data_IF_278897464683
#
_entry.id   IF_278897464683
#
_cell.length_a   1.000
_cell.length_b   1.000
_cell.length_c   1.000
_cell.angle_alpha   90.00
_cell.angle_beta   90.00
_cell.angle_gamma   90.00
#
_symmetry.space_group_name_H-M   'P 1'
#
loop_
_entity.id
_entity.type
_entity.pdbx_description
1 polymer ?
#
# COMPACT_ATOMS: atom_id res chain seq x y z
N UNK A 1 -9.57 -19.35 8.17
CA UNK A 1 -8.94 -19.28 6.62
C UNK A 1 -7.44 -18.83 6.92
N UNK A 2 -6.63 -19.32 5.64
CA UNK A 2 -5.05 -19.02 6.09
C UNK A 2 -4.31 -18.79 5.36
N UNK A 3 -2.97 -18.47 5.28
CA UNK A 3 -2.43 -17.47 4.23
C UNK A 3 -1.94 -17.96 2.93
N UNK A 4 -2.51 -19.35 2.78
CA UNK A 4 -2.51 -19.94 1.23
C UNK A 4 -3.64 -19.25 0.61
N UNK A 5 -5.28 -18.91 1.42
CA UNK A 5 -5.98 -18.54 0.87
C UNK A 5 -5.77 -17.04 0.49
N UNK A 6 -5.51 -16.19 0.58
CA UNK A 6 -4.36 -15.37 -0.13
C UNK A 6 -3.58 -15.24 -1.37
N UNK A 7 -3.00 -16.10 -1.09
CA UNK A 7 -1.90 -16.74 -2.36
C UNK A 7 -2.66 -17.20 -3.67
N UNK A 8 -3.56 -17.37 -3.09
CA UNK A 8 -4.57 -18.60 -3.77
C UNK A 8 -5.48 -17.87 -5.13
N UNK A 9 -5.98 -16.75 -4.24
CA UNK A 9 -6.67 -15.34 -4.39
C UNK A 9 -5.67 -14.57 -4.98
N UNK A 10 -4.91 -14.52 -4.95
CA UNK A 10 -3.66 -13.72 -5.49
C UNK A 10 -3.29 -13.98 -7.02
N UNK A 11 -2.87 -15.19 -7.36
CA UNK A 11 -2.79 -15.93 -8.31
C UNK A 11 -4.09 -16.04 -9.62
N UNK A 12 -5.43 -15.87 -9.18
CA UNK A 12 -6.32 -15.63 -10.07
C UNK A 12 -6.38 -14.33 -10.51
N UNK A 13 -5.51 -13.08 -10.06
CA UNK A 13 -5.61 -11.91 -10.30
C UNK A 13 -4.47 -11.58 -11.48
N UNK A 14 -4.67 -11.08 -12.65
CA UNK A 14 -3.97 -11.07 -14.00
C UNK A 14 -3.81 -9.27 -14.52
N UNK A 15 -4.39 -8.40 -13.33
CA UNK A 15 -3.67 -7.07 -14.01
C UNK A 15 -4.33 -5.97 -12.46
N UNK A 16 -3.55 -5.07 -13.16
CA UNK A 16 -3.01 -4.29 -12.01
C UNK A 16 -4.88 -3.74 -11.18
N UNK A 17 -5.64 -3.34 -12.41
CA UNK A 17 -7.17 -3.11 -12.00
C UNK A 17 -7.55 -4.28 -11.06
N UNK A 18 -7.56 -5.64 -11.02
CA UNK A 18 -7.96 -6.58 -10.40
C UNK A 18 -7.17 -6.91 -9.29
N UNK A 19 -6.26 -6.34 -9.41
CA UNK A 19 -5.61 -6.33 -7.27
C UNK A 19 -5.72 -5.08 -6.68
N UNK A 20 -5.90 -3.80 -7.76
CA UNK A 20 -6.88 -2.78 -6.90
C UNK A 20 -8.36 -3.16 -6.49
N UNK A 21 -9.21 -3.51 -7.44
CA UNK A 21 -10.36 -3.77 -7.20
C UNK A 21 -10.68 -5.12 -5.76
N UNK A 22 -9.65 -6.10 -6.03
CA UNK A 22 -9.74 -7.34 -5.00
C UNK A 22 -9.29 -6.72 -3.59
N UNK A 23 -8.43 -5.70 -3.44
CA UNK A 23 -7.84 -4.98 -2.31
C UNK A 23 -8.80 -3.74 -2.19
N UNK A 24 -9.80 -3.14 -2.68
CA UNK A 24 -10.80 -2.44 -2.22
C UNK A 24 -10.15 -0.93 -2.44
N UNK A 25 -9.48 -0.76 -3.44
CA UNK A 25 -8.77 0.32 -3.74
C UNK A 25 -9.28 1.22 -4.53
N UNK A 26 -9.45 2.62 -3.98
CA UNK A 26 -10.34 3.67 -5.12
C UNK A 26 -9.13 3.80 -6.26
N UNK A 27 -9.49 3.90 -7.76
CA UNK A 27 -8.36 4.13 -8.51
C UNK A 27 -9.41 4.66 -9.72
N UNK A 28 -8.69 5.77 -10.51
CA UNK A 28 -9.19 6.03 -11.80
C UNK A 28 -8.50 5.31 -12.86
N UNK A 29 -9.73 4.52 -13.54
CA UNK A 29 -9.35 3.67 -14.98
C UNK A 29 -8.46 4.29 -15.86
N UNK A 30 -8.02 5.27 -16.17
CA UNK A 30 -7.35 5.69 -16.86
C UNK A 30 -6.25 5.96 -16.64
N UNK A 31 -5.58 6.63 -15.37
CA UNK A 31 -4.39 6.28 -14.76
C UNK A 31 -3.89 4.69 -14.68
N UNK A 32 -4.53 3.83 -14.01
CA UNK A 32 -4.15 2.64 -14.21
C UNK A 32 -3.86 1.84 -15.77
N UNK A 33 -5.28 2.37 -16.63
CA UNK A 33 -4.60 1.47 -17.72
C UNK A 33 -3.53 2.00 -18.42
N UNK A 34 -3.21 2.93 -18.32
CA UNK A 34 -1.71 3.55 -18.71
C UNK A 34 -0.56 2.94 -17.99
N UNK A 35 -0.43 2.93 -16.86
CA UNK A 35 0.16 2.68 -16.01
C UNK A 35 0.80 1.03 -15.62
N UNK A 36 -0.20 0.22 -15.59
CA UNK A 36 -0.59 -0.51 -15.21
C UNK A 36 0.87 -1.67 -14.62
N UNK A 37 1.46 -1.90 -15.84
CA UNK A 37 3.18 -2.79 -16.44
C UNK A 37 3.82 -1.98 -14.95
N UNK A 38 3.65 -0.51 -14.69
CA UNK A 38 5.16 0.25 -13.76
C UNK A 38 3.84 0.23 -12.53
N UNK A 39 2.47 0.08 -12.12
CA UNK A 39 2.56 0.30 -10.28
C UNK A 39 2.45 -1.20 -10.38
N UNK A 40 2.21 -2.44 -11.05
CA UNK A 40 3.20 -3.69 -10.74
C UNK A 40 4.15 -3.74 -10.04
N UNK A 41 4.79 -3.69 -11.69
CA UNK A 41 6.90 -3.58 -11.22
C UNK A 41 6.84 -2.88 -9.65
N UNK A 42 6.33 -1.74 -9.51
CA UNK A 42 6.45 -1.09 -8.20
C UNK A 42 6.08 -1.57 -6.99
N UNK A 43 4.91 -1.98 -7.24
CA UNK A 43 4.36 -2.94 -6.05
C UNK A 43 5.57 -4.15 -5.76
N UNK A 44 5.65 -5.24 -6.81
CA UNK A 44 6.77 -5.52 -6.41
C UNK A 44 8.38 -5.23 -5.77
N UNK A 45 8.69 -4.43 -6.55
CA UNK A 45 9.47 -3.81 -5.47
C UNK A 45 9.68 -3.26 -4.15
N UNK A 46 8.12 -2.99 -3.71
CA UNK A 46 7.73 -2.19 -2.32
C UNK A 46 8.16 -3.75 -1.77
N UNK A 47 7.00 -4.91 -2.36
CA UNK A 47 6.89 -6.22 -1.61
C UNK A 47 8.53 -6.79 -1.59
N UNK A 48 9.44 -6.68 -1.76
CA UNK A 48 10.96 -7.37 -2.11
C UNK A 48 11.92 -6.22 -0.88
N UNK A 49 11.20 -5.11 -0.53
CA UNK A 49 11.55 -4.23 -0.01
C UNK A 49 10.90 -4.56 1.67
N UNK A 50 9.68 -5.31 1.31
CA UNK A 50 9.16 -5.57 2.89
C UNK A 50 9.20 -6.97 3.24
N UNK A 51 9.96 -7.39 2.91
CA UNK A 51 10.01 -8.89 3.03
C UNK A 51 10.15 -9.81 4.09
N UNK A 52 10.74 -8.86 5.11
CA UNK A 52 10.73 -9.03 6.02
C UNK A 52 9.58 -8.42 6.88
N UNK A 53 8.91 -7.22 6.86
CA UNK A 53 7.68 -7.24 7.37
C UNK A 53 6.02 -7.74 7.00
N UNK A 54 6.25 -8.72 5.79
CA UNK A 54 5.68 -9.59 4.88
C UNK A 54 5.38 -10.78 5.89
N UNK A 55 7.12 -11.15 6.14
CA UNK A 55 7.15 -12.49 6.70
C UNK A 55 6.79 -12.49 8.87
N UNK A 56 7.01 -11.36 9.30
CA UNK A 56 6.43 -10.99 10.62
C UNK A 56 4.71 -10.98 10.51
N UNK A 57 3.76 -10.96 9.49
CA UNK A 57 2.48 -10.78 9.69
C UNK A 57 1.79 -12.03 10.00
N UNK A 58 1.57 -12.73 11.04
CA UNK A 58 1.48 -13.87 11.24
C UNK A 58 -0.31 -14.28 10.97
N UNK A 59 -1.05 -13.23 10.87
CA UNK A 59 -2.37 -13.44 10.33
C UNK A 59 -2.51 -12.87 9.49
N UNK A 60 -3.91 -13.76 8.24
CA UNK A 60 -4.16 -13.25 6.96
C UNK A 60 -5.01 -11.84 7.22
N UNK A 61 -5.20 -11.22 7.73
CA UNK A 61 -5.60 -9.54 8.01
C UNK A 61 -4.60 -8.81 8.39
N UNK A 62 -3.55 -9.05 8.33
CA UNK A 62 -2.34 -8.28 9.02
C UNK A 62 -1.64 -8.60 7.65
N UNK A 63 -1.62 -9.42 7.10
CA UNK A 63 -1.14 -9.53 5.08
C UNK A 63 -1.52 -8.91 4.29
N UNK A 64 -3.09 -8.73 4.60
CA UNK A 64 -3.78 -8.30 3.18
C UNK A 64 -3.76 -6.79 3.51
N UNK A 65 -3.38 -6.32 4.72
CA UNK A 65 -3.65 -4.19 4.99
C UNK A 65 -2.05 -4.40 4.71
N UNK A 66 -0.74 -5.23 5.35
CA UNK A 66 0.28 -4.85 4.34
C UNK A 66 0.46 -4.85 2.90
N UNK A 67 -0.48 -5.77 2.35
CA UNK A 67 -0.36 -6.10 0.51
C UNK A 67 -1.15 -4.86 0.26
N UNK A 68 -2.20 -4.15 1.02
CA UNK A 68 -2.91 -3.42 -0.05
C UNK A 68 -2.30 -2.27 -0.06
N UNK A 69 -1.58 -2.24 1.60
CA UNK A 69 -1.02 -0.12 1.65
C UNK A 69 0.23 -0.47 0.81
N UNK A 70 1.09 -1.73 0.33
CA UNK A 70 1.85 -1.66 -0.87
C UNK A 70 1.36 -1.34 -2.06
N UNK A 71 0.64 -2.02 -2.64
CA UNK A 71 -0.44 -1.66 -3.83
C UNK A 71 -0.82 -0.51 -3.72
N UNK A 72 -1.55 -0.08 -2.79
CA UNK A 72 -2.08 1.85 -2.61
C UNK A 72 -0.68 2.25 -2.34
N UNK A 73 0.36 2.29 -2.35
CA UNK A 73 1.58 3.41 -2.07
C UNK A 73 1.98 3.56 -3.61
N UNK A 74 2.46 2.30 -4.43
CA UNK A 74 2.55 2.39 -5.72
C UNK A 74 1.86 2.80 -6.63
N UNK A 75 0.23 2.73 -6.60
CA UNK A 75 -0.98 3.12 -7.25
C UNK A 75 -0.40 5.17 -7.07
N UNK A 76 -0.49 5.09 -5.80
CA UNK A 76 -0.40 6.60 -5.83
C UNK A 76 1.11 7.09 -6.33
N UNK A 77 2.12 6.31 -6.35
CA UNK A 77 3.42 7.35 -7.05
C UNK A 77 3.04 7.59 -8.02
N UNK A 78 2.15 6.97 -8.85
CA UNK A 78 1.74 7.16 -10.10
C UNK A 78 0.95 7.77 -10.49
N UNK A 79 0.10 8.39 -9.49
CA UNK A 79 -1.18 9.28 -9.41
C UNK A 79 -0.02 10.94 -9.10
N UNK A 80 0.26 11.00 -8.03
CA UNK A 80 0.92 11.81 -8.03
C UNK A 80 2.81 12.09 -8.41
N UNK A 81 2.77 11.12 -9.63
CA UNK A 81 3.63 11.83 -10.25
C UNK A 81 3.42 12.82 -11.71
N UNK A 82 1.77 11.93 -12.14
CA UNK A 82 1.19 12.71 -13.01
C UNK A 82 0.87 13.76 -12.31
N UNK A 83 0.22 13.84 -11.29
CA UNK A 83 -0.05 15.15 -10.98
C UNK A 83 1.22 15.73 -10.18
N UNK A 84 2.72 15.64 -10.17
CA UNK A 84 3.42 16.41 -10.10
C UNK A 84 3.87 17.18 -11.38
N UNK A 85 3.79 16.81 -11.96
CA UNK A 85 3.60 17.52 -13.41
C UNK A 85 2.67 19.03 -13.32
N UNK A 86 1.16 18.63 -12.78
CA UNK A 86 0.67 19.41 -12.84
C UNK A 86 0.41 20.45 -11.40
N UNK A 87 0.95 20.08 -10.35
CA UNK A 87 0.84 20.62 -8.35
C UNK A 87 0.89 19.68 -7.40
N UNK A 88 2.40 19.99 -6.86
CA UNK A 88 3.32 19.72 -5.84
C UNK A 88 2.31 20.23 -4.46
N UNK A 89 1.11 19.07 -4.35
CA UNK A 89 -0.35 19.39 -3.75
C UNK A 89 -0.85 18.62 -3.30
N UNK A 90 -0.67 18.12 -1.95
CA UNK A 90 -1.76 17.35 -0.77
C UNK A 90 -1.66 16.13 -0.90
N UNK A 91 -0.79 15.25 -0.51
CA UNK A 91 -0.99 13.77 0.29
C UNK A 91 -0.40 13.28 1.35
N UNK A 92 0.43 14.20 1.80
CA UNK A 92 1.24 14.06 3.42
C UNK A 92 0.02 13.60 4.38
N UNK A 93 -0.85 12.84 4.42
CA UNK A 93 -2.11 12.38 5.54
C UNK A 93 -2.54 11.46 5.33
N UNK A 94 -2.60 10.16 6.18
CA UNK A 94 -2.28 9.81 7.55
C UNK A 94 -1.59 9.06 7.56
N UNK A 95 -0.40 9.02 8.26
CA UNK A 95 0.22 7.61 9.02
C UNK A 95 -0.64 7.72 10.36
N UNK A 96 -1.14 6.68 11.32
CA UNK A 96 -2.14 6.18 12.25
C UNK A 96 -1.37 7.35 13.34
N UNK A 97 -2.17 7.38 14.27
CA UNK A 97 -1.50 8.64 15.33
C UNK A 97 -0.67 7.23 16.29
N UNK A 98 0.51 7.59 16.15
CA UNK A 98 1.89 7.63 17.18
C UNK A 98 1.17 7.80 18.28
N UNK A 99 0.47 7.70 19.37
CA UNK A 99 -0.05 7.73 20.60
C UNK A 99 1.51 8.00 21.39
N UNK A 100 2.35 9.08 21.09
CA UNK A 100 3.36 9.03 22.43
C UNK A 100 2.79 10.16 22.88
N UNK A 101 2.25 9.82 24.08
CA UNK A 101 1.48 10.30 25.68
C UNK A 101 2.80 10.55 26.23
N UNK A 102 4.21 11.45 25.84
CA UNK A 102 5.10 11.78 27.64
C UNK A 102 4.22 12.93 28.16
N UNK A 103 4.08 12.44 29.16
CA UNK A 103 3.72 13.38 30.56
C UNK A 103 5.12 14.02 30.59
N UNK A 104 4.60 15.58 30.90
CA UNK A 104 5.68 16.63 31.34
C UNK A 104 5.99 16.14 32.83
N UNK A 105 5.34 15.13 33.53
CA UNK A 105 5.92 14.67 34.74
C UNK A 105 7.09 14.38 34.89
N UNK A 106 7.92 14.27 34.18
CA UNK A 106 9.39 13.74 34.13
C UNK A 106 10.56 15.14 34.15
N UNK A 107 9.83 16.13 34.05
CA UNK A 107 10.90 17.10 33.89
C UNK A 107 11.09 18.03 34.99
N UNK A 108 11.06 17.96 36.02
CA UNK A 108 11.52 18.04 37.43
C UNK A 108 11.90 16.69 38.54
N UNK A 109 13.46 17.41 38.63
CA UNK A 109 14.40 18.27 38.95
C UNK A 109 14.39 17.92 40.88
#
# INVERSE_FOLDING_TARGET
>A
MTQFELDEDMDELSSAEDFLTYFEIEFDQKVVHVNRLHIMQRYHDYLDKAGDAVAEADTQDALKKVHKALLERAYRDFVDSDAATEKVFKVFKMQEPQTTFVSIDQLQG
#
